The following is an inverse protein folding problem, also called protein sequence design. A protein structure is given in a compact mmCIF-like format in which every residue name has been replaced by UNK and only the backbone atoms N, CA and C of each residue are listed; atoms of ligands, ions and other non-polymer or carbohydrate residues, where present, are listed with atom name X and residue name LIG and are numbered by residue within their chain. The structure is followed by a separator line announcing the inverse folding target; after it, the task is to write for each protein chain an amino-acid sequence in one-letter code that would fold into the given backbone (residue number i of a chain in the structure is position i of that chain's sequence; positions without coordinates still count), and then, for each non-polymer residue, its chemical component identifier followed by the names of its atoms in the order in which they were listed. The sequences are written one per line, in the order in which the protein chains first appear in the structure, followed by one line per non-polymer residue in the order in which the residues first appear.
data_IF_982100102273
#
_entry.id   IF_982100102273
#
_cell.length_a   1.000
_cell.length_b   1.000
_cell.length_c   1.000
_cell.angle_alpha   90.00
_cell.angle_beta   90.00
_cell.angle_gamma   90.00
#
_symmetry.space_group_name_H-M   'P 1'
#
loop_
_entity.id
_entity.type
_entity.pdbx_description
1 polymer ?
#
# COMPACT_ATOMS: atom_id res chain seq x y z
N UNK A 1 25.92 11.64 0.58
CA UNK A 1 24.54 12.39 0.37
C UNK A 1 23.95 11.78 -0.28
N UNK A 2 24.03 11.06 -1.15
CA UNK A 2 23.14 10.56 -2.33
C UNK A 2 23.20 8.77 -1.81
N UNK A 3 23.25 8.54 -0.68
CA UNK A 3 22.70 7.44 0.28
C UNK A 3 21.65 7.41 0.73
N UNK A 4 21.67 8.93 1.60
CA UNK A 4 20.68 8.84 2.71
C UNK A 4 19.08 9.47 1.69
N UNK A 5 19.48 10.35 1.00
CA UNK A 5 18.60 10.45 -0.29
C UNK A 5 17.77 9.20 -0.86
N UNK A 6 18.62 8.65 -1.28
CA UNK A 6 18.17 7.24 -1.87
C UNK A 6 17.07 6.13 -1.21
N UNK A 7 17.46 6.70 0.09
CA UNK A 7 17.62 5.48 1.45
C UNK A 7 15.43 6.12 1.43
N UNK A 8 15.57 6.97 1.22
CA UNK A 8 14.44 7.84 1.50
C UNK A 8 13.62 7.46 0.89
N UNK A 9 13.67 7.95 -0.46
CA UNK A 9 12.91 7.69 -1.33
C UNK A 9 12.38 6.35 -1.55
N UNK A 10 13.52 5.61 -1.46
CA UNK A 10 13.01 3.99 -1.60
C UNK A 10 11.78 3.73 0.06
N UNK A 11 12.06 4.34 1.02
CA UNK A 11 11.31 4.08 1.94
C UNK A 11 9.65 5.37 1.53
N UNK A 12 9.69 5.74 0.77
CA UNK A 12 8.89 7.19 0.54
C UNK A 12 8.07 5.98 -0.29
N UNK A 13 8.53 5.18 -1.16
CA UNK A 13 7.89 4.17 -2.32
C UNK A 13 7.29 3.18 -1.58
N UNK A 14 7.94 2.10 -1.06
CA UNK A 14 8.06 1.28 -0.30
C UNK A 14 6.71 1.46 1.30
N UNK A 15 6.39 2.34 0.88
CA UNK A 15 5.28 2.83 2.56
C UNK A 15 4.20 1.99 2.15
N UNK A 16 3.38 1.81 0.77
CA UNK A 16 2.29 1.62 -0.14
C UNK A 16 2.24 -0.52 0.33
N UNK A 17 3.31 -1.06 0.37
CA UNK A 17 2.99 -2.42 0.47
C UNK A 17 3.00 -2.30 1.89
N UNK A 18 3.82 -2.32 2.66
CA UNK A 18 4.03 -1.90 4.32
C UNK A 18 2.59 -1.64 4.81
N UNK A 19 2.05 -0.87 3.95
CA UNK A 19 0.38 -0.54 4.87
C UNK A 19 -0.42 -1.08 4.86
N UNK A 20 -0.09 -1.87 2.93
CA UNK A 20 -1.38 -2.72 2.64
C UNK A 20 -1.38 -4.10 3.32
N UNK A 21 -0.20 -4.96 3.35
CA UNK A 21 -0.20 -5.70 4.16
C UNK A 21 -0.52 -5.99 5.64
N UNK A 22 0.00 -5.21 6.24
CA UNK A 22 -0.43 -4.48 7.95
C UNK A 22 -1.62 -4.49 7.92
N UNK A 23 -2.93 -3.34 6.99
CA UNK A 23 -4.02 -3.28 7.04
C UNK A 23 -4.47 -4.41 6.97
N UNK A 24 -4.26 -5.70 5.59
CA UNK A 24 -4.74 -6.62 5.41
C UNK A 24 -5.20 -7.55 6.36
N UNK A 25 -3.74 -7.83 7.21
CA UNK A 25 -3.67 -8.72 8.60
C UNK A 25 -4.29 -7.98 9.86
N UNK A 26 -4.09 -6.58 10.02
CA UNK A 26 -5.12 -6.49 10.77
C UNK A 26 -6.34 -6.14 10.60
N UNK A 27 -7.09 -6.04 9.15
CA UNK A 27 -8.45 -6.49 8.91
C UNK A 27 -9.19 -8.14 9.34
N UNK A 28 -8.10 -8.95 8.60
CA UNK A 28 -8.36 -10.23 9.03
C UNK A 28 -8.55 -10.82 10.30
N UNK A 29 -7.32 -10.28 11.18
CA UNK A 29 -6.93 -10.53 12.83
C UNK A 29 -8.09 -10.17 13.72
N UNK A 30 -8.63 -8.68 12.95
CA UNK A 30 -9.38 -7.85 14.37
C UNK A 30 -11.06 -8.10 13.72
N UNK A 31 -11.16 -7.96 12.73
CA UNK A 31 -12.77 -7.87 11.92
C UNK A 31 -13.37 -9.26 11.60
N UNK A 32 -14.42 -8.90 11.81
CA UNK A 32 -15.42 -10.33 11.35
C UNK A 32 -16.21 -9.36 10.37
N UNK A 33 -17.01 -10.95 9.12
CA UNK A 33 -17.99 -10.62 8.15
C UNK A 33 -18.74 -10.35 9.06
N UNK A 34 -19.87 -9.32 8.59
CA UNK A 34 -21.10 -9.05 9.59
C UNK A 34 -21.47 -8.20 10.53
N UNK A 35 -20.47 -8.03 11.33
CA UNK A 35 -20.06 -7.30 12.67
C UNK A 35 -20.56 -5.67 12.78
N UNK A 36 -19.37 -4.85 11.31
CA UNK A 36 -19.64 -3.98 11.35
C UNK A 36 -20.24 -3.35 9.83
N UNK A 37 -21.41 -2.99 9.89
CA UNK A 37 -22.35 -2.44 8.96
C UNK A 37 -22.72 -0.99 8.73
N UNK A 38 -22.18 -0.57 7.50
CA UNK A 38 -22.71 0.70 7.29
C UNK A 38 -23.64 1.35 6.11
N UNK A 39 -24.86 2.23 6.39
CA UNK A 39 -25.89 2.17 5.19
C UNK A 39 -25.27 3.49 4.85
N UNK A 40 -25.54 3.16 3.54
CA UNK A 40 -25.39 4.38 2.20
C UNK A 40 -26.54 4.38 1.29
N UNK A 41 -27.86 5.09 1.83
CA UNK A 41 -28.75 5.02 1.24
C UNK A 41 -29.39 3.98 1.40
N UNK A 42 -29.69 3.46 0.14
CA UNK A 42 -30.13 2.09 -0.05
C UNK A 42 -29.56 0.63 0.02
N UNK A 43 -28.03 1.00 0.16
CA UNK A 43 -27.14 0.12 0.09
C UNK A 43 -26.50 -0.05 1.76
N UNK A 44 -26.14 -1.23 1.99
CA UNK A 44 -25.52 -1.68 3.33
C UNK A 44 -23.95 -2.33 2.71
N UNK A 45 -22.81 -1.87 3.48
CA UNK A 45 -21.68 -1.96 3.16
C UNK A 45 -21.10 -2.34 4.17
N UNK A 46 -20.54 -3.64 4.65
CA UNK A 46 -19.76 -4.07 5.12
C UNK A 46 -18.10 -3.66 5.68
N UNK A 47 -18.01 -3.57 6.98
CA UNK A 47 -16.41 -2.83 6.85
C UNK A 47 -15.11 -3.48 6.40
N UNK A 48 -15.70 -5.45 6.90
CA UNK A 48 -14.60 -6.07 5.99
C UNK A 48 -14.61 -5.95 5.01
N UNK A 49 -15.41 -6.44 4.43
CA UNK A 49 -15.60 -6.49 2.84
C UNK A 49 -15.15 -5.22 2.34
N UNK A 50 -14.85 -3.91 2.78
CA UNK A 50 -14.64 -2.39 2.51
C UNK A 50 -13.12 -2.52 2.55
N UNK A 51 -12.88 -2.93 3.81
CA UNK A 51 -11.16 -2.42 4.41
C UNK A 51 -10.46 -3.60 3.27
N UNK A 52 -10.75 -4.70 3.39
CA UNK A 52 -10.92 -6.43 2.66
C UNK A 52 -10.17 -5.56 1.26
N UNK A 53 -11.33 -5.07 0.21
CA UNK A 53 -11.12 -4.49 -1.32
C UNK A 53 -10.03 -3.30 -0.92
N UNK A 54 -9.81 -2.33 -0.25
CA UNK A 54 -9.02 -1.19 -0.17
C UNK A 54 -7.94 -1.84 0.25
N UNK A 55 -7.31 -2.19 1.10
CA UNK A 55 -5.87 -3.11 1.32
C UNK A 55 -5.39 -3.91 0.30
N UNK A 56 -6.62 -4.98 -0.61
CA UNK A 56 -6.36 -5.47 -1.28
C UNK A 56 -5.99 -4.65 -2.57
N UNK A 57 -6.65 -3.93 -3.08
CA UNK A 57 -6.00 -2.63 -3.64
C UNK A 57 -4.81 -1.61 -3.87
N UNK A 58 -4.67 -1.54 -2.58
CA UNK A 58 -2.89 -0.77 -2.22
C UNK A 58 -2.30 -1.91 -2.49
N UNK A 59 -2.02 -3.21 -2.41
CA UNK A 59 -1.52 -4.58 -2.95
C UNK A 59 -1.22 -4.55 -3.95
N UNK A 60 -2.28 -4.74 -4.78
CA UNK A 60 -1.90 -4.27 -6.32
C UNK A 60 -1.33 -3.48 -7.08
N UNK A 61 -1.65 -2.02 -6.41
CA UNK A 61 -1.09 -0.99 -6.90
C UNK A 61 0.60 -1.06 -6.22
N UNK A 62 0.96 -1.47 -5.07
CA UNK A 62 2.02 -1.19 -4.60
C UNK A 62 2.82 -2.73 -5.42
N UNK A 63 2.55 -3.93 -5.99
CA UNK A 63 2.93 -4.67 -6.71
C UNK A 63 3.25 -3.94 -8.31
N UNK A 64 2.12 -2.93 -8.42
CA UNK A 64 2.56 -2.78 -10.06
C UNK A 64 3.79 -1.63 -10.07
N UNK A 65 3.59 -0.79 -8.92
CA UNK A 65 4.58 0.48 -8.88
C UNK A 65 5.61 -0.36 -8.33
N UNK A 66 6.41 0.28 -9.97
CA UNK A 66 7.85 -0.02 -10.02
C UNK A 66 9.07 0.90 -9.18
N UNK A 67 9.77 0.82 -8.45
CA UNK A 67 10.65 1.89 -7.74
C UNK A 67 11.84 2.60 -9.55
N UNK A 68 11.09 3.42 -10.11
CA UNK A 68 12.06 3.93 -10.80
C UNK A 68 13.06 5.54 -10.18
N UNK A 69 14.33 5.01 -9.67
CA UNK A 69 15.39 5.98 -9.34
C UNK A 69 15.75 7.41 -10.15
N UNK A 70 14.99 7.24 -11.37
CA UNK A 70 15.30 8.77 -12.39
C UNK A 70 14.06 9.25 -12.11
N UNK A 71 12.93 8.76 -11.53
CA UNK A 71 11.45 9.73 -11.22
C UNK A 71 11.98 10.34 -9.98
N UNK A 72 12.55 10.14 -9.34
CA UNK A 72 13.12 11.23 -8.20
C UNK A 72 14.64 11.97 -8.55
N UNK A 73 14.73 11.99 -10.02
CA UNK A 73 16.30 12.19 -10.31
C UNK A 73 17.79 12.08 -9.61
N UNK A 74 17.40 10.75 -9.08
CA UNK A 74 18.78 9.67 -8.71
C UNK A 74 19.44 9.09 -10.00
N UNK A 75 20.71 8.70 -10.28
CA UNK A 75 21.23 7.80 -11.11
C UNK A 75 20.93 6.66 -11.34
N UNK A 76 20.24 5.67 -11.87
CA UNK A 76 20.18 3.99 -12.34
C UNK A 76 21.51 3.48 -11.74
N UNK A 77 21.01 2.41 -11.07
CA UNK A 77 22.37 1.57 -10.72
C UNK A 77 23.14 0.86 -11.56
N UNK A 78 23.06 0.81 -12.70
CA UNK A 78 23.45 0.55 -13.80
C UNK A 78 24.90 1.55 -14.26
N UNK A 79 24.91 2.49 -13.82
CA UNK A 79 26.01 3.50 -13.98
C UNK A 79 26.81 3.35 -13.40
N UNK A 80 26.85 2.41 -12.40
CA UNK A 80 27.92 2.59 -11.34
C UNK A 80 28.81 0.72 -11.51
N UNK A 81 28.29 0.06 -12.60
CA UNK A 81 28.82 -1.10 -13.32
C UNK A 81 29.46 -1.22 -13.79
#
# INVERSE_FOLDING_TARGET
MGTWLRTLTKIHHYHYPVLACVGLIATVVLSSPGTHQYAVGPITVDAFYSSLLTFGALLVLSVTDTYDPEDYGLESDDAER
#
